data_IF_780869758201
#
_entry.id   IF_780869758201
#
_cell.length_a   1.000
_cell.length_b   1.000
_cell.length_c   1.000
_cell.angle_alpha   90.00
_cell.angle_beta   90.00
_cell.angle_gamma   90.00
#
_symmetry.space_group_name_H-M   'P 1'
#
loop_
_entity.id
_entity.type
_entity.pdbx_description
1 polymer ?
#
# COMPACT_ATOMS: atom_id res chain seq x y z
N UNK A 1 -42.99 -19.77 -22.98
CA UNK A 1 -41.53 -18.92 -23.43
C UNK A 1 -40.47 -18.77 -21.97
N UNK A 2 -39.97 -19.90 -21.42
CA UNK A 2 -39.11 -19.10 -20.24
C UNK A 2 -38.10 -18.46 -20.91
N UNK A 3 -37.70 -17.45 -20.60
CA UNK A 3 -36.53 -16.62 -20.57
C UNK A 3 -35.89 -16.59 -19.08
N UNK A 4 -35.46 -17.29 -18.89
CA UNK A 4 -34.15 -17.62 -17.91
C UNK A 4 -33.10 -16.03 -18.10
N UNK A 5 -33.28 -15.40 -16.99
CA UNK A 5 -32.56 -14.75 -16.36
C UNK A 5 -31.08 -15.04 -15.94
N UNK A 6 -30.22 -14.97 -17.17
CA UNK A 6 -28.81 -15.22 -17.01
C UNK A 6 -27.97 -14.04 -15.43
N UNK A 7 -27.75 -14.76 -14.42
CA UNK A 7 -27.24 -13.96 -13.59
C UNK A 7 -25.51 -13.43 -14.39
N UNK A 8 -25.56 -12.51 -14.99
CA UNK A 8 -24.52 -12.03 -15.43
C UNK A 8 -23.33 -11.95 -13.98
N UNK A 9 -22.66 -12.75 -14.01
CA UNK A 9 -21.35 -12.96 -13.17
C UNK A 9 -20.61 -11.99 -13.03
N UNK A 10 -20.70 -11.00 -12.09
CA UNK A 10 -19.32 -10.08 -11.90
C UNK A 10 -17.74 -10.64 -12.69
N UNK A 11 -17.41 -10.18 -13.61
CA UNK A 11 -16.31 -10.48 -13.72
C UNK A 11 -15.51 -10.43 -12.65
N UNK A 12 -14.25 -11.32 -12.03
CA UNK A 12 -13.89 -11.24 -10.81
C UNK A 12 -12.01 -10.12 -10.92
N UNK A 13 -12.09 -9.69 -10.11
CA UNK A 13 -10.77 -8.79 -9.67
C UNK A 13 -9.39 -9.86 -9.94
N UNK A 14 -8.65 -9.11 -10.71
CA UNK A 14 -7.25 -10.23 -11.58
C UNK A 14 -6.02 -8.76 -10.88
N UNK A 15 -5.06 -8.97 -9.87
CA UNK A 15 -4.08 -8.35 -9.85
C UNK A 15 -2.46 -8.77 -9.88
N UNK A 16 -1.52 -8.58 -10.47
CA UNK A 16 -0.39 -8.95 -10.21
C UNK A 16 0.22 -8.03 -9.42
N UNK A 17 0.64 -8.66 -8.62
CA UNK A 17 1.70 -8.58 -7.51
C UNK A 17 2.97 -7.84 -8.08
N UNK A 18 4.04 -7.33 -7.09
CA UNK A 18 5.36 -7.18 -6.92
C UNK A 18 6.38 -8.53 -6.89
N UNK A 19 5.46 -9.51 -6.39
CA UNK A 19 6.88 -10.69 -7.16
C UNK A 19 6.28 -11.17 -8.79
N UNK A 20 5.45 -10.77 -9.04
CA UNK A 20 4.99 -11.31 -10.60
C UNK A 20 3.82 -12.48 -10.92
N UNK A 21 3.15 -12.28 -9.89
CA UNK A 21 2.32 -13.23 -9.00
C UNK A 21 1.10 -12.61 -9.60
N UNK A 22 -0.10 -13.39 -10.29
CA UNK A 22 -1.26 -12.90 -10.48
C UNK A 22 -2.50 -13.39 -9.04
N UNK A 23 -2.64 -12.61 -8.86
CA UNK A 23 -3.70 -12.62 -7.55
C UNK A 23 -5.33 -12.20 -7.69
N UNK A 24 -5.94 -13.73 -8.43
CA UNK A 24 -7.74 -13.67 -8.65
C UNK A 24 -8.16 -13.68 -7.41
N UNK A 25 -9.31 -12.79 -7.38
CA UNK A 25 -10.59 -12.85 -6.43
C UNK A 25 -11.80 -13.18 -7.08
N UNK A 26 -12.98 -14.01 -6.89
CA UNK A 26 -14.11 -13.77 -7.56
C UNK A 26 -14.88 -12.39 -7.69
N UNK A 27 -14.66 -11.24 -6.77
CA UNK A 27 -14.97 -10.21 -6.27
C UNK A 27 -13.92 -9.10 -5.66
N UNK A 28 -13.95 -7.75 -5.97
CA UNK A 28 -13.66 -6.93 -4.64
C UNK A 28 -13.47 -7.46 -3.54
N UNK A 29 -12.42 -7.09 -2.92
CA UNK A 29 -12.68 -7.95 -1.30
C UNK A 29 -13.29 -7.03 -0.26
N UNK A 30 -13.94 -7.44 0.48
CA UNK A 30 -14.60 -6.72 1.69
C UNK A 30 -14.02 -7.62 3.16
N UNK A 31 -13.34 -7.79 3.22
CA UNK A 31 -12.55 -8.35 4.37
C UNK A 31 -10.91 -8.19 4.29
N UNK A 32 -10.11 -7.16 4.53
CA UNK A 32 -8.39 -6.93 4.54
C UNK A 32 -8.05 -7.32 5.52
N UNK A 33 -6.50 -7.75 5.62
CA UNK A 33 -5.56 -7.68 6.47
C UNK A 33 -4.56 -6.86 6.15
N UNK A 34 -4.39 -5.89 6.54
CA UNK A 34 -2.70 -5.19 5.74
C UNK A 34 -1.52 -5.07 6.76
N UNK A 35 -0.45 -5.70 6.29
CA UNK A 35 0.65 -6.03 7.39
C UNK A 35 1.61 -4.91 6.69
N UNK A 36 1.31 -3.72 6.36
CA UNK A 36 2.30 -2.34 5.74
C UNK A 36 1.45 -0.96 6.28
N UNK A 37 2.18 0.05 7.00
CA UNK A 37 1.47 0.95 7.23
C UNK A 37 0.68 1.98 6.06
N UNK A 38 1.69 1.83 5.37
CA UNK A 38 1.66 2.50 3.46
C UNK A 38 0.50 1.85 2.88
N UNK A 39 0.20 0.09 2.97
CA UNK A 39 -0.70 0.16 2.29
C UNK A 39 -2.04 0.40 3.01
N UNK A 40 -1.98 0.31 4.52
CA UNK A 40 -3.04 0.27 5.23
C UNK A 40 -3.87 2.09 4.98
N UNK A 41 -2.93 2.82 5.06
CA UNK A 41 -3.25 4.33 4.50
C UNK A 41 -3.66 4.48 3.65
N UNK A 42 -3.42 3.54 2.02
CA UNK A 42 -4.01 3.62 0.55
C UNK A 42 -4.87 3.33 0.68
N UNK A 43 -5.78 2.04 1.00
CA UNK A 43 -6.66 1.45 1.41
C UNK A 43 -8.18 2.47 2.20
N UNK A 44 -7.09 3.00 2.89
CA UNK A 44 -8.31 4.25 3.34
C UNK A 44 -8.35 5.70 2.72
N UNK A 45 -7.34 6.11 2.16
CA UNK A 45 -7.48 7.47 1.14
C UNK A 45 -7.95 7.17 -0.15
N UNK A 46 -8.44 5.98 -0.64
CA UNK A 46 -9.16 5.50 -1.69
C UNK A 46 -10.76 5.10 -0.89
N UNK A 47 -10.92 5.62 0.08
CA UNK A 47 -12.86 5.37 0.55
C UNK A 47 -12.95 4.02 1.40
N UNK A 48 -11.79 3.26 1.40
CA UNK A 48 -11.85 1.82 1.80
C UNK A 48 -11.52 1.10 2.95
N UNK A 49 -11.46 2.30 3.64
CA UNK A 49 -11.44 2.09 5.29
C UNK A 49 -11.95 1.05 6.30
N UNK A 50 -13.13 0.94 5.51
CA UNK A 50 -13.67 0.06 6.45
C UNK A 50 -14.12 -1.64 6.27
N UNK A 51 -13.21 -1.69 4.96
CA UNK A 51 -13.03 -2.90 4.68
C UNK A 51 -11.75 -3.72 5.47
N UNK A 52 -11.26 -2.68 5.79
CA UNK A 52 -10.25 -3.12 6.61
C UNK A 52 -10.65 -4.24 8.24
N UNK A 53 -10.08 -5.49 8.28
CA UNK A 53 -10.53 -6.15 9.76
C UNK A 53 -9.81 -6.34 10.62
N UNK A 54 -8.13 -5.96 10.29
CA UNK A 54 -6.99 -5.86 10.91
C UNK A 54 -6.04 -5.41 10.22
N UNK A 55 -5.08 -4.75 11.07
CA UNK A 55 -3.95 -4.02 10.58
C UNK A 55 -2.34 -4.41 11.32
N UNK A 56 -1.22 -3.55 10.29
CA UNK A 56 0.05 -3.98 11.20
C UNK A 56 -0.45 -3.38 12.58
N UNK A 57 0.78 -3.81 13.64
CA UNK A 57 1.06 -3.20 14.77
C UNK A 57 1.29 -1.57 15.07
N UNK A 58 1.37 -1.26 13.37
CA UNK A 58 2.53 0.25 13.48
C UNK A 58 1.58 1.11 12.95
N UNK A 59 0.36 0.30 12.07
CA UNK A 59 -0.80 1.12 11.20
C UNK A 59 -1.33 2.23 12.45
N UNK A 60 -1.75 3.46 11.93
CA UNK A 60 -1.86 4.64 12.87
C UNK A 60 -2.84 6.08 12.39
N UNK A 61 -2.83 5.64 11.10
CA UNK A 61 -3.40 6.84 10.88
C UNK A 61 -4.78 6.17 9.50
N UNK A 62 -6.25 6.47 8.69
CA UNK A 62 -6.10 7.46 9.97
C UNK A 62 -6.60 6.81 11.08
N UNK A 63 -6.83 7.64 12.45
CA UNK A 63 -7.29 7.39 13.68
C UNK A 63 -7.77 6.02 13.98
N UNK A 64 -9.04 5.79 13.21
CA UNK A 64 -9.88 5.08 13.13
C UNK A 64 -9.24 3.73 13.25
N UNK A 65 -7.99 3.03 12.15
CA UNK A 65 -7.72 2.15 12.25
C UNK A 65 -7.05 1.62 13.55
N UNK A 66 -6.37 2.01 14.48
CA UNK A 66 -6.14 2.47 15.74
C UNK A 66 -7.14 0.77 16.64
N UNK A 67 -8.69 0.91 16.16
CA UNK A 67 -9.28 0.04 16.91
C UNK A 67 -9.62 -1.15 16.35
N UNK A 68 -8.90 -1.78 15.22
CA UNK A 68 -8.56 -2.59 14.48
C UNK A 68 -7.98 -3.56 15.31
N UNK A 69 -8.17 -5.07 15.21
CA UNK A 69 -7.44 -5.96 15.74
C UNK A 69 -6.12 -6.06 14.84
N UNK A 70 -4.71 -6.00 16.07
CA UNK A 70 -3.48 -5.92 15.57
C UNK A 70 -2.87 -7.35 15.12
N UNK A 71 -2.42 -7.64 13.82
CA UNK A 71 -2.14 -9.06 12.84
C UNK A 71 -0.47 -9.07 13.28
N UNK A 72 0.14 -8.49 13.73
CA UNK A 72 1.91 -8.76 13.96
C UNK A 72 2.55 -7.72 12.94
N UNK A 73 3.14 -7.79 12.59
CA UNK A 73 4.25 -7.02 11.52
C UNK A 73 4.36 -7.62 9.96
N UNK A 74 4.99 -6.75 9.29
CA UNK A 74 5.59 -7.30 8.09
C UNK A 74 6.78 -8.45 8.55
N UNK A 75 7.38 -8.18 9.15
CA UNK A 75 8.79 -9.27 10.06
C UNK A 75 8.20 -10.58 10.65
N UNK A 76 6.96 -10.36 11.33
CA UNK A 76 6.65 -11.23 12.73
C UNK A 76 5.63 -11.31 12.31
N UNK A 77 4.46 -11.80 11.40
CA UNK A 77 3.16 -11.61 11.07
C UNK A 77 2.80 -12.56 12.53
N UNK A 78 1.00 -12.45 12.50
CA UNK A 78 0.56 -13.34 13.81
C UNK A 78 -0.39 -13.99 12.91
N UNK A 79 0.02 -15.42 12.17
CA UNK A 79 -0.59 -16.22 11.07
C UNK A 79 -1.63 -16.89 11.90
N UNK A 80 -1.97 -16.69 13.22
CA UNK A 80 -3.11 -17.46 13.59
C UNK A 80 -4.43 -16.17 13.75
N UNK A 81 -4.19 -14.90 14.01
CA UNK A 81 -4.69 -13.97 14.25
C UNK A 81 -5.17 -13.76 13.27
N UNK A 82 -4.48 -13.49 11.40
CA UNK A 82 -4.76 -13.20 10.20
C UNK A 82 -5.58 -14.37 9.46
N UNK A 83 -5.56 -15.72 10.44
CA UNK A 83 -6.13 -16.37 9.76
C UNK A 83 -7.77 -16.36 10.11
N UNK A 84 -7.85 -16.48 12.02
CA UNK A 84 -8.85 -16.27 12.77
C UNK A 84 -10.03 -14.57 11.76
N UNK A 85 -8.97 -13.79 11.47
CA UNK A 85 -9.71 -12.86 10.89
C UNK A 85 -10.96 -12.93 9.29
N UNK A 86 -10.27 -14.15 8.81
CA UNK A 86 -10.91 -14.79 7.67
C UNK A 86 -10.94 -13.75 6.90
N UNK A 87 -9.69 -13.38 6.28
CA UNK A 87 -9.82 -12.29 4.98
C UNK A 87 -9.78 -12.92 3.72
N UNK A 88 -10.64 -11.62 2.95
CA UNK A 88 -10.45 -12.07 1.35
C UNK A 88 -9.06 -12.34 0.69
N UNK A 89 -8.42 -11.44 1.34
CA UNK A 89 -6.73 -11.07 0.29
C UNK A 89 -6.09 -10.28 2.03
N UNK A 90 -5.01 -10.67 1.71
CA UNK A 90 -3.85 -10.08 2.70
C UNK A 90 -3.04 -9.03 2.29
N UNK A 91 -2.73 -7.98 2.48
CA UNK A 91 -1.85 -7.00 1.54
C UNK A 91 -0.45 -6.83 2.99
N UNK A 92 0.51 -7.19 1.97
CA UNK A 92 2.01 -7.27 2.63
C UNK A 92 2.92 -6.62 1.58
N UNK A 93 4.47 -6.47 2.19
CA UNK A 93 5.70 -5.87 1.31
C UNK A 93 6.19 -7.37 0.58
N UNK A 94 7.23 -7.25 -0.05
CA UNK A 94 7.71 -8.75 -0.70
C UNK A 94 8.62 -8.66 -0.15
N UNK A 95 9.20 -7.82 1.11
CA UNK A 95 10.10 -7.44 1.80
C UNK A 95 9.53 -8.66 3.31
N UNK A 96 8.16 -8.64 3.16
CA UNK A 96 7.41 -8.95 4.47
C UNK A 96 7.80 -10.53 4.24
N UNK A 97 7.78 -11.63 5.79
CA UNK A 97 7.73 -12.73 6.16
C UNK A 97 6.42 -13.63 6.12
N UNK A 98 6.26 -14.87 6.38
CA UNK A 98 5.21 -15.42 6.31
C UNK A 98 4.34 -15.70 4.67
N UNK A 99 4.30 -15.11 3.76
CA UNK A 99 3.75 -15.06 2.56
C UNK A 99 3.49 -16.71 1.95
N UNK A 100 4.22 -17.83 1.73
CA UNK A 100 4.01 -18.86 1.65
C UNK A 100 3.43 -20.12 2.78
N UNK A 101 3.31 -19.38 3.78
CA UNK A 101 2.71 -19.77 5.13
C UNK A 101 1.37 -19.85 5.28
N UNK A 102 1.18 -17.88 4.72
CA UNK A 102 -0.43 -17.96 5.06
C UNK A 102 -1.13 -18.54 3.10
N UNK A 103 -0.09 -18.03 1.91
CA UNK A 103 -0.54 -18.98 0.45
C UNK A 103 -0.67 -20.78 1.00
N UNK A 104 -0.22 -21.19 2.01
CA UNK A 104 -0.41 -22.82 2.42
C UNK A 104 -1.63 -22.80 3.03
N UNK A 105 -2.19 -21.97 3.74
CA UNK A 105 -3.49 -21.72 4.32
C UNK A 105 -4.52 -21.65 3.66
N UNK A 106 -4.48 -21.38 2.68
CA UNK A 106 -5.26 -21.06 1.45
C UNK A 106 -5.48 -19.74 1.41
N UNK A 107 -5.18 -18.47 2.12
CA UNK A 107 -5.47 -17.30 1.55
C UNK A 107 -4.61 -16.70 0.79
N UNK A 108 -5.44 -15.39 -0.46
CA UNK A 108 -5.02 -14.89 -1.12
C UNK A 108 -3.94 -13.70 -0.36
N UNK A 109 -2.78 -13.61 -0.95
CA UNK A 109 -1.90 -12.65 -0.45
C UNK A 109 -1.20 -11.89 -1.68
N UNK A 110 -1.80 -10.33 -1.59
CA UNK A 110 -1.03 -9.55 -2.38
C UNK A 110 0.11 -8.56 -1.76
N UNK A 111 1.45 -9.37 -2.44
CA UNK A 111 2.69 -8.50 -2.16
C UNK A 111 2.92 -7.17 -2.84
N UNK A 112 2.90 -6.50 -2.57
CA UNK A 112 3.65 -4.71 -2.83
C UNK A 112 4.19 -4.01 -1.93
N UNK A 113 5.46 -3.58 -3.05
CA UNK A 113 6.30 -2.45 -2.03
C UNK A 113 6.32 -1.75 -2.98
N UNK A 114 6.01 -0.62 -1.97
CA UNK A 114 6.59 1.04 -2.26
C UNK A 114 8.21 1.63 -2.14
N UNK A 115 9.39 1.70 -2.70
CA UNK A 115 10.28 2.17 -2.01
C UNK A 115 10.54 3.61 -3.26
N UNK A 116 9.86 3.55 -4.10
CA UNK A 116 10.15 5.05 -4.40
C UNK A 116 9.43 5.64 -4.79
N UNK A 117 8.98 7.23 -4.80
CA UNK A 117 8.17 7.35 -5.68
C UNK A 117 6.77 6.99 -6.98
N UNK A 118 7.35 6.63 -7.59
CA UNK A 118 6.93 5.63 -9.00
C UNK A 118 6.54 4.50 -8.53
N UNK A 119 7.09 3.72 -7.37
CA UNK A 119 6.25 2.33 -6.88
C UNK A 119 5.00 3.15 -6.04
N UNK A 120 5.34 3.97 -5.13
CA UNK A 120 4.04 4.52 -4.32
C UNK A 120 2.78 4.68 -5.15
N UNK A 121 2.69 5.30 -6.31
CA UNK A 121 1.46 5.70 -7.33
C UNK A 121 1.20 4.15 -8.19
N UNK A 122 2.43 3.54 -8.40
CA UNK A 122 2.13 2.28 -9.20
C UNK A 122 1.60 0.89 -8.12
N UNK A 123 1.28 1.37 -6.92
CA UNK A 123 0.74 0.45 -5.91
C UNK A 123 -0.39 1.06 -5.44
N UNK A 124 -0.67 2.36 -5.69
CA UNK A 124 -1.60 3.01 -5.57
C UNK A 124 -2.41 2.64 -6.57
N UNK A 125 -1.99 2.79 -8.06
CA UNK A 125 -2.78 2.20 -9.18
C UNK A 125 -3.08 0.48 -8.76
N UNK A 126 -2.60 -0.47 -8.07
CA UNK A 126 -2.95 -1.49 -7.86
C UNK A 126 -4.03 -2.15 -7.13
N UNK A 127 -3.59 -1.04 -5.61
CA UNK A 127 -4.67 -0.73 -5.04
C UNK A 127 -6.07 -0.40 -5.97
N UNK A 128 -5.90 0.89 -6.75
CA UNK A 128 -7.61 0.70 -7.15
C UNK A 128 -7.82 0.00 -7.76
N UNK A 129 -7.13 -0.78 -8.58
CA UNK A 129 -7.64 -2.09 -9.42
C UNK A 129 -8.04 -3.00 -8.09
N UNK A 130 -7.77 -3.64 -7.52
CA UNK A 130 -8.47 -4.49 -6.26
C UNK A 130 -9.21 -3.64 -5.82
N UNK A 131 -9.59 -2.40 -5.41
CA UNK A 131 -10.90 -2.16 -4.76
C UNK A 131 -11.61 -1.37 -5.84
N UNK A 132 -11.77 -1.87 -6.62
CA UNK A 132 -12.76 -0.92 -8.16
C UNK A 132 -12.96 0.23 -7.98
N UNK A 133 -11.51 0.93 -7.59
CA UNK A 133 -11.86 1.98 -7.66
C UNK A 133 -11.78 2.91 -8.54
N UNK A 134 -12.50 3.65 -9.07
CA UNK A 134 -12.48 4.33 -10.81
C UNK A 134 -11.32 5.07 -10.91
N UNK A 135 -10.79 6.45 -9.86
CA UNK A 135 -9.73 7.20 -9.92
C UNK A 135 -8.97 7.19 -8.70
N UNK A 136 -8.09 6.16 -8.61
CA UNK A 136 -7.38 6.00 -7.84
C UNK A 136 -5.72 7.03 -7.90
N UNK A 137 -5.63 7.18 -9.17
CA UNK A 137 -4.61 8.43 -9.49
C UNK A 137 -4.81 9.78 -9.00
N UNK A 138 -6.01 9.94 -8.52
CA UNK A 138 -6.42 11.15 -7.68
C UNK A 138 -5.49 11.79 -6.45
N UNK A 139 -5.36 10.74 -5.83
CA UNK A 139 -4.69 11.05 -4.83
C UNK A 139 -3.15 10.81 -5.23
N UNK A 140 -2.68 10.31 -6.05
CA UNK A 140 -1.18 10.93 -6.65
C UNK A 140 -0.92 11.96 -7.08
N UNK A 141 -2.31 12.26 -7.56
CA UNK A 141 -1.69 13.65 -8.22
C UNK A 141 -2.00 15.11 -7.07
N UNK A 142 -2.78 14.47 -6.07
CA UNK A 142 -2.55 15.79 -4.77
C UNK A 142 -1.23 15.46 -4.57
N UNK A 143 -0.71 14.40 -3.92
CA UNK A 143 0.82 14.42 -3.44
C UNK A 143 1.70 14.95 -4.24
N UNK A 144 1.52 14.36 -5.58
CA UNK A 144 2.29 15.40 -6.76
C UNK A 144 2.59 16.87 -6.55
N UNK A 145 1.53 17.57 -6.45
CA UNK A 145 1.09 19.15 -6.59
C UNK A 145 2.05 19.31 -5.67
N UNK A 146 1.19 19.07 -4.07
CA UNK A 146 1.78 19.36 -3.03
C UNK A 146 3.56 19.15 -3.31
N UNK A 147 4.43 17.98 -3.49
CA UNK A 147 5.59 18.65 -3.45
C UNK A 147 6.22 19.32 -4.22
N UNK A 148 5.72 19.47 -5.99
CA UNK A 148 5.59 20.79 -6.42
C UNK A 148 5.74 22.00 -5.94
N UNK A 149 4.84 21.96 -5.24
CA UNK A 149 3.98 23.59 -4.32
C UNK A 149 5.56 23.68 -3.32
N UNK A 150 5.63 22.46 -2.81
CA UNK A 150 6.68 22.84 -1.44
C UNK A 150 8.30 23.07 -2.39
N UNK A 151 8.31 22.71 -3.50
CA UNK A 151 9.42 22.89 -4.34
C UNK A 151 9.51 24.13 -4.75
N UNK A 152 8.64 24.60 -5.15
CA UNK A 152 8.39 25.93 -5.81
C UNK A 152 8.05 27.14 -4.43
N UNK A 153 7.98 26.41 -3.15
CA UNK A 153 8.04 27.76 -2.45
C UNK A 153 9.37 28.06 -1.37
N UNK A 154 10.63 27.30 -2.16
CA UNK A 154 11.87 27.37 -1.69
C UNK A 154 12.51 28.50 -2.47
N UNK A 155 13.21 29.45 -1.69
CA UNK A 155 13.77 30.90 -2.16
C UNK A 155 14.67 30.35 -3.15
N UNK A 156 14.86 31.00 -4.47
CA UNK A 156 16.24 30.84 -5.34
C UNK A 156 17.48 31.02 -4.70
N UNK A 157 18.03 31.93 -3.50
CA UNK A 157 19.38 32.01 -2.82
C UNK A 157 19.36 31.01 -2.16
N UNK A 158 18.78 29.66 -2.25
CA UNK A 158 19.24 28.48 -1.18
C UNK A 158 19.75 27.78 -2.83
N UNK A 159 20.76 28.09 -3.69
CA UNK A 159 20.59 27.29 -4.60
C UNK A 159 21.90 27.27 -5.08
N UNK A 160 22.73 25.95 -5.01
CA UNK A 160 22.61 24.54 -4.78
C UNK A 160 22.81 24.30 -3.00
N UNK A 161 21.81 24.14 -2.25
CA UNK A 161 22.22 23.64 -0.79
C UNK A 161 23.13 21.99 -0.95
N UNK A 162 23.34 21.76 -0.33
CA UNK A 162 24.18 20.50 -0.16
C UNK A 162 23.64 19.61 1.49
N UNK A 163 22.44 18.81 1.05
CA UNK A 163 22.30 18.02 1.98
C UNK A 163 22.50 16.90 2.54
N UNK A 164 22.91 16.67 4.09
CA UNK A 164 23.35 15.16 4.63
C UNK A 164 22.11 14.81 5.27
N UNK A 165 21.51 13.31 4.99
CA UNK A 165 20.21 13.34 5.96
C UNK A 165 20.49 11.84 6.49
N UNK A 166 20.76 12.35 7.68
CA UNK A 166 21.03 10.61 8.56
C UNK A 166 19.71 10.15 8.60
N UNK A 167 19.55 8.91 8.39
CA UNK A 167 18.60 8.30 8.24
C UNK A 167 18.73 7.45 10.23
N UNK A 168 19.45 7.21 10.44
CA UNK A 168 20.09 6.61 11.49
C UNK A 168 20.91 6.71 12.63
N UNK A 169 20.82 6.89 14.19
CA UNK A 169 21.97 6.99 14.57
C UNK A 169 23.28 6.11 14.92
N UNK A 170 23.43 5.26 13.94
CA UNK A 170 24.55 4.47 13.35
C UNK A 170 25.49 4.77 12.32
N UNK A 171 25.13 6.05 12.08
CA UNK A 171 25.59 7.17 10.91
C UNK A 171 25.40 6.46 9.27
N UNK A 172 24.61 6.42 9.00
CA UNK A 172 23.87 5.83 7.83
C UNK A 172 23.24 7.03 7.21
N UNK A 173 23.22 7.42 6.10
CA UNK A 173 22.67 8.38 5.19
C UNK A 173 22.03 8.32 4.22
N UNK A 174 20.88 9.03 3.40
CA UNK A 174 20.17 8.70 2.68
C UNK A 174 20.80 8.95 1.37
N UNK A 175 21.22 8.10 0.40
CA UNK A 175 21.82 7.98 -0.81
C UNK A 175 20.64 9.10 -2.15
N UNK A 176 21.12 9.59 -2.93
CA UNK A 176 20.42 10.37 -4.30
C UNK A 176 19.32 9.11 -4.79
N UNK A 177 20.26 7.85 -4.65
CA UNK A 177 18.85 7.04 -4.98
C UNK A 177 17.57 6.00 -4.11
N UNK A 178 17.57 6.79 -2.60
CA UNK A 178 16.65 6.77 -2.03
C UNK A 178 15.43 7.30 -2.09
N UNK A 179 14.07 6.77 -1.59
CA UNK A 179 13.23 7.56 -1.70
C UNK A 179 13.38 9.12 -0.90
N UNK A 180 13.99 9.24 0.23
CA UNK A 180 14.58 10.50 0.64
C UNK A 180 15.73 11.53 -0.42
N UNK A 181 16.51 11.03 -0.82
CA UNK A 181 17.26 11.22 -2.05
C UNK A 181 16.33 11.99 -3.18
N UNK A 182 15.29 10.83 -3.60
CA UNK A 182 14.61 11.57 -4.76
C UNK A 182 14.23 12.53 -4.65
N UNK A 183 13.29 12.67 -3.03
CA UNK A 183 12.68 13.87 -2.67
C UNK A 183 13.38 15.44 -2.93
N UNK A 184 14.14 15.09 -2.45
CA UNK A 184 16.06 15.97 -2.11
C UNK A 184 15.53 16.62 -3.51
N UNK A 185 16.22 15.95 -4.04
CA UNK A 185 16.06 15.80 -5.35
C UNK A 185 15.02 17.25 -6.01
N UNK A 186 13.71 16.45 -5.95
CA UNK A 186 12.58 17.12 -6.45
C UNK A 186 12.64 18.51 -5.59
N UNK A 187 12.87 18.83 -4.30
CA UNK A 187 13.26 20.15 -3.35
C UNK A 187 14.56 21.28 -4.32
N UNK A 188 15.23 20.66 -5.20
CA UNK A 188 16.71 21.21 -6.25
C UNK A 188 17.46 21.34 -4.85
N UNK A 189 17.44 21.00 -4.19
CA UNK A 189 18.78 20.08 -2.75
C UNK A 189 19.70 18.78 -2.84
#
# INVERSE_FOLDING_TARGET
MLLGVGALHAAGVQVTDDRGVTVALAQSPQRIVSLLPSLTETVCELDQCHRLVGVDRYSNHPASVRSLPQAGGGIDPNIETIVALRPDVVLMATSSRGVQRLESLGLKVLALEPRSSTDAQRVMGKLGQLLEVPDAQRIWRAIDAGVSAAAQSLPARQRPLRVYYEVSTGGYAAGTQSFIGEMMGRLGV
#
